data_IF_283408480850
#
_entry.id   IF_283408480850
#
_cell.length_a   1.000
_cell.length_b   1.000
_cell.length_c   1.000
_cell.angle_alpha   90.00
_cell.angle_beta   90.00
_cell.angle_gamma   90.00
#
_symmetry.space_group_name_H-M   'P 1'
#
loop_
_entity.id
_entity.type
_entity.pdbx_description
1 polymer ?
#
# COMPACT_ATOMS: atom_id res chain seq x y z
N UNK A 1 14.72 47.18 67.31
CA UNK A 1 14.19 46.78 66.76
C UNK A 1 14.19 46.52 65.51
N UNK A 2 14.33 45.65 65.08
CA UNK A 2 14.67 45.30 63.81
C UNK A 2 13.58 44.69 62.46
N UNK A 3 13.39 45.37 62.13
CA UNK A 3 11.76 45.09 61.18
C UNK A 3 12.67 43.65 59.82
N UNK A 4 12.40 42.63 59.91
CA UNK A 4 12.86 41.51 59.16
C UNK A 4 12.07 41.49 57.97
N UNK A 5 12.50 42.25 56.87
CA UNK A 5 11.83 42.10 55.70
C UNK A 5 11.58 40.55 54.87
N UNK A 6 10.29 40.19 55.37
CA UNK A 6 10.03 38.49 54.77
C UNK A 6 10.26 38.80 52.90
N UNK A 7 11.21 38.55 52.50
CA UNK A 7 10.96 38.05 51.21
C UNK A 7 10.34 36.99 50.17
N UNK A 8 8.94 37.79 49.72
CA UNK A 8 8.23 37.21 49.31
C UNK A 8 8.72 36.36 48.04
N UNK A 9 9.17 34.99 47.81
CA UNK A 9 9.33 34.15 47.00
C UNK A 9 8.20 33.70 46.02
N UNK A 10 8.11 34.40 44.62
CA UNK A 10 6.86 34.39 43.71
C UNK A 10 6.86 32.80 43.50
N UNK A 11 6.23 31.86 43.72
CA UNK A 11 5.89 30.51 43.50
C UNK A 11 4.83 30.62 42.40
N UNK A 12 5.43 30.15 40.50
CA UNK A 12 5.21 29.81 39.82
C UNK A 12 4.18 28.53 40.25
N UNK A 13 2.94 29.52 40.34
CA UNK A 13 1.57 28.25 40.29
C UNK A 13 2.20 27.44 38.49
N UNK A 14 2.11 26.05 38.74
CA UNK A 14 2.15 25.56 37.57
C UNK A 14 0.58 24.91 37.36
N UNK A 15 0.09 25.32 36.17
CA UNK A 15 -0.97 25.07 35.99
C UNK A 15 -1.38 23.67 35.93
N UNK A 16 -2.19 22.50 36.68
CA UNK A 16 -2.04 21.26 36.11
C UNK A 16 -3.22 21.18 35.16
N UNK A 17 -3.63 22.06 34.32
CA UNK A 17 -4.98 22.06 33.14
C UNK A 17 -4.18 21.45 32.77
N UNK A 18 -4.96 20.59 31.48
CA UNK A 18 -4.68 20.00 30.01
C UNK A 18 -4.48 21.32 29.16
N UNK A 19 -2.98 21.75 28.53
CA UNK A 19 -2.88 23.17 28.14
C UNK A 19 -2.51 22.45 26.64
N UNK A 20 -3.04 22.95 25.89
CA UNK A 20 -3.30 22.20 24.50
C UNK A 20 -2.13 23.73 23.61
N UNK A 21 -1.16 23.45 23.30
CA UNK A 21 0.07 23.95 22.58
C UNK A 21 -0.51 24.06 20.93
N UNK A 22 -0.64 25.06 20.39
CA UNK A 22 -0.52 25.28 18.75
C UNK A 22 0.57 26.03 18.75
N UNK A 23 1.05 24.90 17.27
CA UNK A 23 1.76 25.40 16.30
C UNK A 23 2.00 26.07 14.82
N UNK A 24 2.38 27.02 14.72
CA UNK A 24 1.77 27.40 13.11
C UNK A 24 3.00 27.18 12.31
N UNK A 25 2.78 27.18 11.21
CA UNK A 25 4.03 26.65 10.25
C UNK A 25 3.33 27.68 8.73
N UNK A 26 4.61 28.44 8.12
CA UNK A 26 4.27 28.42 6.92
C UNK A 26 4.24 27.88 6.00
N UNK A 27 2.59 27.52 5.46
CA UNK A 27 2.38 26.70 3.85
C UNK A 27 2.65 26.72 2.89
N UNK A 28 3.53 25.88 2.29
CA UNK A 28 4.00 26.31 0.57
C UNK A 28 2.80 27.10 -0.07
N UNK A 29 2.81 27.68 -1.55
CA UNK A 29 2.02 28.26 -2.31
C UNK A 29 1.21 27.14 -3.32
N UNK A 30 -0.05 27.65 -3.15
CA UNK A 30 -0.92 26.57 -3.78
C UNK A 30 -0.47 26.55 -5.21
N UNK A 31 0.18 26.77 -6.00
CA UNK A 31 0.02 26.64 -7.39
C UNK A 31 0.99 25.74 -7.55
N UNK A 32 1.26 24.80 -6.74
CA UNK A 32 2.98 23.40 -6.36
C UNK A 32 1.48 22.33 -5.88
N UNK A 33 0.52 22.05 -5.68
CA UNK A 33 -0.43 21.34 -5.25
C UNK A 33 -0.53 20.31 -5.71
N UNK A 34 0.45 18.16 -5.69
CA UNK A 34 -0.27 17.20 -6.79
C UNK A 34 -1.58 17.16 -6.23
N UNK A 35 -2.15 16.88 -7.55
CA UNK A 35 -3.34 16.02 -7.34
C UNK A 35 -3.52 15.16 -6.01
N UNK A 36 -4.18 14.97 -5.51
CA UNK A 36 -4.56 14.16 -4.40
C UNK A 36 -5.49 13.25 -4.59
N UNK A 37 -5.85 12.12 -4.76
CA UNK A 37 -6.44 10.84 -5.11
C UNK A 37 -6.19 10.17 -3.49
N UNK A 38 -7.22 9.53 -3.46
CA UNK A 38 -7.47 8.53 -2.11
C UNK A 38 -7.86 7.38 -3.12
N UNK A 39 -6.95 6.81 -2.17
CA UNK A 39 -6.79 4.92 -2.95
C UNK A 39 -7.82 4.30 -1.53
N UNK A 40 -8.81 4.02 -1.88
CA UNK A 40 -9.80 2.86 -0.93
C UNK A 40 -9.73 1.29 -2.02
N UNK A 41 -9.74 0.46 -0.83
CA UNK A 41 -9.62 -0.88 -1.64
C UNK A 41 -11.20 -1.35 -1.43
N UNK A 42 -12.08 -1.74 -1.93
CA UNK A 42 -13.48 -1.89 -1.84
C UNK A 42 -13.38 -3.57 -0.73
N UNK A 43 -14.54 -4.04 -0.52
CA UNK A 43 -14.72 -5.23 0.10
C UNK A 43 -14.28 -6.28 -1.04
N UNK A 44 -14.79 -5.86 -2.00
CA UNK A 44 -14.52 -6.82 -3.26
C UNK A 44 -12.65 -7.21 -3.55
N UNK A 45 -11.99 -6.10 -3.00
CA UNK A 45 -10.63 -5.89 -3.22
C UNK A 45 -10.82 -5.00 -4.65
N UNK A 46 -11.05 -4.40 -5.44
CA UNK A 46 -11.19 -3.61 -6.31
C UNK A 46 -10.54 -2.15 -5.49
N UNK A 47 -9.41 -1.62 -6.52
CA UNK A 47 -9.03 -0.68 -5.84
C UNK A 47 -10.17 0.78 -6.54
N UNK A 48 -10.44 1.48 -5.75
CA UNK A 48 -11.33 2.40 -6.27
C UNK A 48 -10.19 4.30 -6.01
N UNK A 49 -9.65 4.74 -7.31
CA UNK A 49 -9.08 5.99 -6.83
C UNK A 49 -10.09 7.24 -7.29
N UNK A 50 -10.43 7.73 -5.92
CA UNK A 50 -11.21 9.03 -6.10
C UNK A 50 -10.10 9.99 -5.37
N UNK A 51 -10.29 11.21 -7.40
CA UNK A 51 -9.67 12.42 -7.02
C UNK A 51 -10.11 13.26 -5.79
N UNK A 52 -9.59 13.24 -4.43
CA UNK A 52 -10.22 14.14 -3.61
C UNK A 52 -10.65 15.38 -3.72
N UNK A 53 -11.78 15.81 -3.85
CA UNK A 53 -12.36 17.17 -4.08
C UNK A 53 -11.67 18.40 -3.17
N UNK A 54 -10.18 18.64 -3.28
CA UNK A 54 -9.78 19.66 -2.94
C UNK A 54 -10.16 21.18 -3.53
N UNK A 55 -11.24 21.68 -3.16
CA UNK A 55 -11.45 22.65 -3.61
C UNK A 55 -9.85 23.43 -4.21
N UNK A 56 -10.06 23.96 -5.18
CA UNK A 56 -8.76 24.84 -5.07
C UNK A 56 -8.11 26.26 -4.50
N UNK A 57 -9.81 26.73 -4.37
CA UNK A 57 -9.74 28.42 -4.06
C UNK A 57 -10.18 27.89 -2.29
N UNK A 58 -10.28 26.91 -1.48
CA UNK A 58 -10.67 26.62 -0.24
C UNK A 58 -8.79 26.97 0.55
N UNK A 59 -8.90 27.94 1.02
CA UNK A 59 -7.75 28.27 2.37
C UNK A 59 -7.68 26.61 3.04
N UNK A 60 -6.87 25.95 3.00
CA UNK A 60 -6.19 25.12 4.34
C UNK A 60 -5.60 25.59 5.01
N UNK A 61 -6.09 25.72 6.35
CA UNK A 61 -5.25 25.70 7.56
C UNK A 61 -4.79 24.51 8.47
N UNK A 62 -3.69 24.09 8.33
CA UNK A 62 -2.66 22.76 9.06
C UNK A 62 -2.32 23.11 10.20
N UNK A 63 -3.25 23.19 11.68
CA UNK A 63 -2.94 22.86 12.95
C UNK A 63 -2.22 21.91 13.31
N UNK A 64 -1.16 21.40 13.97
CA UNK A 64 -0.74 20.51 14.53
C UNK A 64 -0.93 20.80 16.06
N UNK A 65 -1.76 19.42 16.93
CA UNK A 65 -2.16 19.70 18.02
C UNK A 65 -1.25 18.26 18.65
N UNK A 66 -0.71 18.76 19.70
CA UNK A 66 -0.12 18.09 20.69
C UNK A 66 -0.52 17.54 21.92
N UNK A 67 -1.11 16.18 22.19
CA UNK A 67 -1.54 16.50 23.47
C UNK A 67 -0.39 15.61 24.64
N UNK A 68 -0.84 15.95 25.99
CA UNK A 68 0.14 15.77 26.79
C UNK A 68 -0.07 14.42 27.52
N UNK A 69 -0.74 13.57 27.16
CA UNK A 69 -1.03 12.49 27.34
C UNK A 69 -1.78 11.64 26.38
N UNK A 70 -2.00 10.05 26.07
CA UNK A 70 -2.22 9.41 25.14
C UNK A 70 -4.04 8.89 25.36
N UNK A 71 -4.47 9.14 27.11
CA UNK A 71 -5.55 8.74 27.50
C UNK A 71 -6.35 9.89 26.45
N UNK A 72 -6.01 11.30 26.70
CA UNK A 72 -6.16 12.27 26.18
C UNK A 72 -6.74 12.59 25.08
N UNK A 73 -5.47 12.19 23.98
CA UNK A 73 -5.97 11.66 22.71
C UNK A 73 -6.58 10.21 22.02
N UNK A 74 -6.58 9.60 23.01
CA UNK A 74 -8.05 8.41 22.67
C UNK A 74 -9.44 9.04 22.64
N UNK A 75 -9.72 9.68 23.99
CA UNK A 75 -10.72 10.26 24.10
C UNK A 75 -11.27 11.33 23.01
N UNK A 76 -10.50 12.28 22.82
CA UNK A 76 -10.70 13.68 21.31
C UNK A 76 -10.74 12.45 19.70
N UNK A 77 -9.82 11.51 19.97
CA UNK A 77 -10.21 10.80 18.46
C UNK A 77 -10.72 9.33 18.58
N UNK A 78 -12.35 9.29 19.09
CA UNK A 78 -12.95 7.86 19.62
C UNK A 78 -12.51 6.58 18.17
N UNK A 79 -12.36 7.03 16.47
CA UNK A 79 -12.56 6.43 15.56
C UNK A 79 -11.24 6.06 15.98
N UNK A 80 -10.26 6.17 16.32
CA UNK A 80 -8.70 5.94 16.19
C UNK A 80 -8.30 4.73 17.56
N UNK A 81 -9.25 4.88 18.25
CA UNK A 81 -9.20 3.49 19.42
C UNK A 81 -9.30 2.35 18.87
N UNK A 82 -8.35 1.69 18.25
CA UNK A 82 -8.49 -0.29 18.22
C UNK A 82 -9.13 -0.52 20.07
N UNK A 83 -10.67 -1.09 18.93
CA UNK A 83 -11.69 -1.54 20.27
C UNK A 83 -11.01 -2.54 20.42
N UNK A 84 -11.03 -2.81 22.12
CA UNK A 84 -10.62 -3.74 22.99
C UNK A 84 -11.58 -4.80 22.44
N UNK A 85 -12.73 -5.02 22.08
CA UNK A 85 -13.05 -5.97 21.42
C UNK A 85 -12.60 -6.58 20.29
N UNK A 86 -11.98 -6.03 19.27
CA UNK A 86 -10.95 -6.34 18.57
C UNK A 86 -9.67 -7.90 19.45
N UNK A 87 -10.38 -8.75 20.28
CA UNK A 87 -9.15 -9.90 19.96
C UNK A 87 -8.97 -10.17 19.13
N UNK A 88 -8.50 -9.81 17.65
CA UNK A 88 -7.91 -9.86 16.34
C UNK A 88 -6.63 -9.84 17.44
N UNK A 89 -5.59 -10.85 17.39
CA UNK A 89 -4.62 -11.14 16.38
C UNK A 89 -4.66 -11.10 15.25
N UNK A 90 -4.36 -9.66 14.87
CA UNK A 90 -4.36 -9.16 13.54
C UNK A 90 -2.99 -9.22 13.56
N UNK A 91 -2.04 -9.75 12.65
CA UNK A 91 -0.39 -9.96 12.32
C UNK A 91 -0.40 -8.97 11.83
N UNK A 92 0.45 -7.84 12.27
CA UNK A 92 0.67 -6.16 11.55
C UNK A 92 0.85 -6.79 9.68
N UNK A 93 -0.78 -6.39 8.95
CA UNK A 93 -0.97 -7.06 8.03
C UNK A 93 0.40 -7.06 7.19
N UNK A 94 0.73 -9.10 7.37
CA UNK A 94 1.50 -9.37 6.99
C UNK A 94 1.29 -9.36 5.22
N UNK A 95 2.16 -8.41 4.68
CA UNK A 95 1.31 -8.43 3.13
C UNK A 95 1.82 -9.79 2.49
N UNK A 96 0.44 -10.17 1.97
CA UNK A 96 0.07 -11.54 1.42
C UNK A 96 1.16 -11.15 0.66
N UNK A 97 2.51 -12.08 0.90
CA UNK A 97 3.38 -12.41 -0.53
C UNK A 97 2.72 -13.42 -1.90
N UNK A 98 2.57 -13.02 -2.62
CA UNK A 98 1.90 -13.34 -4.24
C UNK A 98 3.30 -14.29 -4.37
N UNK A 99 2.71 -15.50 -4.76
CA UNK A 99 3.88 -16.30 -5.63
C UNK A 99 4.01 -16.64 -6.75
N UNK A 100 4.84 -16.78 -7.28
CA UNK A 100 4.44 -17.19 -8.80
C UNK A 100 3.66 -18.44 -9.07
N UNK A 101 3.31 -19.02 -10.24
CA UNK A 101 2.78 -20.04 -9.95
C UNK A 101 3.74 -21.09 -11.28
N UNK A 102 4.53 -20.60 -11.55
CA UNK A 102 5.41 -21.44 -12.38
C UNK A 102 6.90 -21.18 -11.74
N UNK A 103 7.22 -20.86 -11.01
CA UNK A 103 8.38 -21.02 -10.38
C UNK A 103 8.23 -21.07 -8.60
N UNK A 104 7.43 -21.19 -8.28
CA UNK A 104 6.94 -20.97 -6.87
C UNK A 104 7.68 -19.50 -6.17
N UNK A 105 8.64 -18.95 -6.53
CA UNK A 105 9.45 -17.90 -6.66
C UNK A 105 8.46 -16.98 -6.05
N UNK A 106 8.59 -16.00 -5.04
CA UNK A 106 8.02 -14.51 -4.29
C UNK A 106 8.33 -14.06 -5.64
N UNK A 107 6.69 -13.29 -6.37
CA UNK A 107 6.24 -12.29 -7.57
C UNK A 107 6.78 -11.19 -7.20
N UNK A 108 7.75 -10.86 -8.24
CA UNK A 108 8.00 -9.07 -8.04
C UNK A 108 7.46 -8.52 -8.85
N UNK A 109 6.23 -9.34 -10.29
CA UNK A 109 5.48 -8.11 -11.52
C UNK A 109 4.21 -9.26 -11.08
N UNK A 110 3.31 -8.61 -11.76
CA UNK A 110 1.83 -8.83 -12.17
C UNK A 110 1.28 -8.41 -13.77
N UNK A 111 1.30 -9.60 -14.20
CA UNK A 111 0.86 -9.39 -15.81
C UNK A 111 -0.50 -9.18 -16.00
N UNK A 112 -0.66 -7.79 -16.67
CA UNK A 112 -1.55 -7.37 -17.14
C UNK A 112 -3.09 -7.93 -17.31
N UNK A 113 -2.91 -8.55 -18.34
CA UNK A 113 -3.60 -9.54 -19.35
C UNK A 113 -4.92 -10.22 -18.45
N UNK A 114 -3.47 -11.54 -17.40
CA UNK A 114 -4.41 -12.52 -16.88
C UNK A 114 -4.01 -11.93 -15.42
N UNK A 115 -3.70 -10.85 -14.91
CA UNK A 115 -3.52 -10.80 -13.38
C UNK A 115 -3.09 -11.63 -12.80
N UNK A 116 -1.99 -12.43 -13.79
CA UNK A 116 -1.15 -13.58 -12.75
C UNK A 116 0.43 -12.80 -12.43
N UNK A 117 0.50 -13.19 -10.61
CA UNK A 117 1.55 -13.11 -10.47
C UNK A 117 3.09 -13.68 -10.89
N UNK A 118 4.45 -12.88 -11.41
CA UNK A 118 5.29 -14.20 -11.61
C UNK A 118 6.44 -12.97 -10.96
N UNK A 119 7.34 -13.69 -11.20
CA UNK A 119 9.00 -13.60 -10.51
C UNK A 119 9.82 -12.94 -11.35
N UNK A 120 10.06 -13.66 -12.59
CA UNK A 120 10.95 -13.56 -13.77
C UNK A 120 10.57 -13.17 -15.09
N UNK A 121 11.49 -12.95 -15.88
CA UNK A 121 11.09 -12.76 -17.70
C UNK A 121 11.02 -14.46 -17.61
N UNK A 122 11.50 -15.64 -17.55
CA UNK A 122 11.83 -16.54 -17.58
C UNK A 122 10.07 -17.24 -17.66
N UNK A 123 9.49 -16.78 -16.77
CA UNK A 123 8.11 -17.24 -15.84
C UNK A 123 7.00 -16.27 -17.06
N UNK A 124 7.56 -14.62 -17.35
CA UNK A 124 6.40 -14.61 -18.34
C UNK A 124 6.62 -15.34 -19.43
N UNK A 125 7.48 -15.53 -19.92
CA UNK A 125 7.61 -16.21 -21.47
C UNK A 125 6.46 -17.39 -21.19
N UNK A 126 6.77 -18.25 -20.10
CA UNK A 126 5.91 -19.35 -19.87
C UNK A 126 4.58 -19.35 -19.80
N UNK A 127 4.60 -18.44 -18.96
CA UNK A 127 2.63 -17.94 -18.80
C UNK A 127 2.25 -17.40 -19.73
N UNK A 128 3.15 -16.56 -20.59
CA UNK A 128 2.07 -15.94 -22.31
C UNK A 128 2.56 -17.58 -22.79
N UNK A 129 3.35 -18.41 -23.49
CA UNK A 129 2.80 -19.36 -23.71
C UNK A 129 1.49 -20.37 -23.35
N UNK A 130 1.66 -20.36 -22.33
CA UNK A 130 0.65 -21.81 -21.43
C UNK A 130 -0.76 -20.57 -21.94
N UNK A 131 -0.56 -19.53 -21.91
CA UNK A 131 -2.14 -18.64 -21.71
C UNK A 131 -2.60 -18.83 -23.62
N UNK A 132 -1.82 -18.68 -24.32
CA UNK A 132 -1.79 -19.75 -26.41
C UNK A 132 -2.21 -20.91 -26.26
N UNK A 133 -1.87 -21.67 -25.54
CA UNK A 133 -2.46 -22.80 -25.51
C UNK A 133 -3.93 -22.95 -24.83
N UNK A 134 -4.02 -22.20 -23.65
CA UNK A 134 -5.26 -22.28 -22.99
C UNK A 134 -6.40 -21.69 -24.21
N UNK A 135 -6.25 -20.29 -24.72
CA UNK A 135 -7.11 -20.07 -25.66
C UNK A 135 -7.20 -20.92 -26.95
N UNK A 136 -6.36 -21.80 -27.56
CA UNK A 136 -6.39 -22.59 -28.61
C UNK A 136 -7.37 -23.69 -28.44
N UNK A 137 -6.74 -24.38 -27.10
CA UNK A 137 -6.92 -26.10 -26.95
C UNK A 137 -8.64 -25.39 -25.96
N UNK A 138 -8.66 -24.22 -25.03
CA UNK A 138 -9.36 -24.45 -24.39
C UNK A 138 -9.30 -24.80 -22.69
N UNK A 139 -8.26 -25.34 -22.34
CA UNK A 139 -7.84 -26.61 -21.74
C UNK A 139 -7.47 -25.23 -20.47
N UNK A 140 -8.16 -26.18 -19.05
CA UNK A 140 -7.87 -25.43 -17.99
C UNK A 140 -6.78 -24.76 -17.48
N UNK A 141 -6.50 -23.60 -17.07
CA UNK A 141 -5.64 -22.76 -16.59
C UNK A 141 -4.42 -23.46 -15.54
N UNK A 142 -5.50 -24.56 -14.69
CA UNK A 142 -4.84 -25.64 -13.61
C UNK A 142 -4.24 -26.58 -14.09
N UNK A 143 -4.84 -27.23 -15.25
CA UNK A 143 -4.31 -28.42 -15.96
C UNK A 143 -3.11 -28.29 -16.55
N UNK A 144 -2.73 -27.08 -17.25
CA UNK A 144 -1.90 -26.54 -18.13
C UNK A 144 -0.69 -26.39 -17.12
N UNK A 145 -0.79 -25.55 -16.15
CA UNK A 145 0.46 -25.13 -14.69
C UNK A 145 0.46 -26.48 -14.44
N UNK A 146 -0.53 -27.47 -13.75
CA UNK A 146 0.09 -29.15 -13.78
C UNK A 146 1.21 -29.91 -14.89
N UNK A 147 0.69 -29.93 -15.94
CA UNK A 147 1.53 -30.43 -17.25
C UNK A 147 2.92 -29.79 -17.35
N UNK A 148 3.02 -28.08 -17.41
CA UNK A 148 3.89 -27.47 -17.08
C UNK A 148 5.01 -27.88 -16.15
N UNK A 149 4.51 -28.18 -14.73
CA UNK A 149 5.15 -28.69 -13.78
C UNK A 149 5.64 -30.15 -13.45
N UNK A 150 5.10 -31.02 -14.19
CA UNK A 150 5.61 -32.38 -14.94
C UNK A 150 6.21 -32.85 -15.62
N UNK A 151 6.82 -31.27 -16.41
CA UNK A 151 8.16 -30.86 -17.27
C UNK A 151 7.36 -31.65 -18.84
N UNK A 152 6.07 -31.83 -18.94
CA UNK A 152 5.56 -32.52 -20.32
C UNK A 152 5.14 -31.58 -21.26
N UNK A 153 5.43 -29.76 -20.89
CA UNK A 153 5.47 -29.07 -21.96
C UNK A 153 6.83 -28.09 -21.49
N UNK A 154 7.08 -28.00 -22.70
CA UNK A 154 8.85 -27.19 -22.86
C UNK A 154 8.66 -25.68 -23.38
N UNK A 155 9.16 -24.99 -23.12
CA UNK A 155 9.07 -23.88 -23.45
C UNK A 155 10.68 -23.52 -24.63
N UNK A 156 10.65 -23.63 -26.00
CA UNK A 156 11.58 -23.57 -26.48
C UNK A 156 12.28 -24.93 -27.20
N UNK A 157 10.75 -24.84 -28.01
CA UNK A 157 11.12 -25.74 -29.41
C UNK A 157 12.57 -25.00 -30.54
N UNK A 158 13.45 -25.62 -31.27
CA UNK A 158 13.99 -24.72 -31.98
C UNK A 158 13.42 -24.43 -33.07
N UNK A 159 13.47 -22.96 -33.07
CA UNK A 159 13.03 -22.02 -34.07
C UNK A 159 13.91 -23.11 -35.65
N UNK A 160 13.17 -24.27 -36.34
CA UNK A 160 13.79 -24.43 -37.50
C UNK A 160 12.87 -23.61 -38.16
N UNK A 161 12.98 -22.60 -39.03
CA UNK A 161 12.19 -22.06 -40.29
C UNK A 161 13.31 -21.36 -40.73
N UNK A 162 14.87 -21.65 -40.97
CA UNK A 162 15.71 -21.29 -41.87
C UNK A 162 15.50 -22.17 -43.11
N UNK A 163 14.61 -21.80 -44.27
CA UNK A 163 14.80 -22.06 -45.64
C UNK A 163 15.63 -22.27 -46.70
N UNK A 164 15.59 -23.34 -47.02
CA UNK A 164 16.34 -24.04 -48.21
C UNK A 164 16.26 -22.88 -49.39
N UNK A 165 17.59 -21.97 -49.50
CA UNK A 165 17.33 -21.55 -51.05
C UNK A 165 17.70 -21.87 -51.85
N UNK A 166 16.16 -22.19 -52.66
CA UNK A 166 16.08 -22.90 -53.97
C UNK A 166 16.61 -22.15 -54.91
N UNK A 167 17.78 -23.05 -55.62
CA UNK A 167 18.94 -22.64 -56.55
C UNK A 167 17.92 -22.52 -58.00
N UNK A 168 17.31 -21.71 -58.27
CA UNK A 168 16.84 -22.05 -60.17
C UNK A 168 17.00 -20.04 -60.35
#
# INVERSE_FOLDING_TARGET
>A
MEIERKKIRVQKTVSQQPMIRTHSFTVPSLSEQPEVYDVTVNSENDVEMRKMLVDQSAKCARTLVSFADEATFTSAFPSVVPTASSKSSAPGRKKRVKHCPITGKVARYMDPLTRTPYADLAAFRALRHLYRIHLETGTSATELLRRFRAGELRIGGPTEDGTPEDNC
#
